data_IF_706896621876
#
_entry.id   IF_706896621876
#
_cell.length_a   1.000
_cell.length_b   1.000
_cell.length_c   1.000
_cell.angle_alpha   90.00
_cell.angle_beta   90.00
_cell.angle_gamma   90.00
#
_symmetry.space_group_name_H-M   'P 1'
#
loop_
_entity.id
_entity.type
_entity.pdbx_description
1 polymer ?
#
# COMPACT_ATOMS: atom_id res chain seq x y z
N UNK A 1 10.29 36.43 -48.98
CA UNK A 1 10.17 36.98 -47.48
C UNK A 1 10.15 36.53 -46.37
N UNK A 2 10.72 36.56 -45.42
CA UNK A 2 10.97 35.04 -44.37
C UNK A 2 11.01 36.40 -43.09
N UNK A 3 9.80 35.62 -42.28
CA UNK A 3 9.60 35.97 -40.97
C UNK A 3 10.62 35.44 -39.91
N UNK A 4 11.26 36.24 -39.07
CA UNK A 4 11.77 35.79 -37.89
C UNK A 4 11.21 35.30 -36.82
N UNK A 5 11.08 34.78 -35.56
CA UNK A 5 10.21 34.92 -34.69
C UNK A 5 11.21 35.56 -33.61
N UNK A 6 10.22 35.99 -32.46
CA UNK A 6 11.07 36.40 -31.60
C UNK A 6 12.38 35.96 -30.07
N UNK A 7 13.14 36.30 -29.95
CA UNK A 7 14.01 35.74 -29.02
C UNK A 7 13.03 36.63 -27.76
N UNK A 8 12.87 35.38 -26.72
CA UNK A 8 13.02 35.83 -25.14
C UNK A 8 11.79 35.28 -24.38
N UNK A 9 11.69 34.23 -24.01
CA UNK A 9 11.00 33.71 -22.52
C UNK A 9 11.24 32.64 -21.74
N UNK A 10 12.84 32.40 -22.04
CA UNK A 10 12.85 30.90 -20.66
C UNK A 10 13.68 31.65 -19.56
N UNK A 11 13.95 32.57 -19.06
CA UNK A 11 14.88 32.96 -17.93
C UNK A 11 13.51 32.56 -16.62
N UNK A 12 12.39 32.03 -16.79
CA UNK A 12 11.62 32.05 -15.59
C UNK A 12 11.28 30.22 -16.02
N UNK A 13 11.52 29.17 -16.93
CA UNK A 13 11.73 28.29 -16.96
C UNK A 13 12.67 27.63 -16.30
N UNK A 14 14.30 27.98 -16.58
CA UNK A 14 15.43 27.85 -16.04
C UNK A 14 15.47 27.94 -14.18
N UNK A 15 14.80 29.24 -13.71
CA UNK A 15 14.84 29.72 -12.71
C UNK A 15 13.93 28.80 -11.47
N UNK A 16 13.03 27.63 -12.48
CA UNK A 16 12.13 26.27 -11.90
C UNK A 16 13.18 25.44 -11.82
N UNK A 17 13.87 24.84 -12.78
CA UNK A 17 14.12 23.71 -13.29
C UNK A 17 15.29 23.53 -11.67
N UNK A 18 16.26 24.90 -11.53
CA UNK A 18 17.02 25.30 -10.82
C UNK A 18 16.95 24.85 -9.26
N UNK A 19 15.41 25.25 -8.86
CA UNK A 19 14.60 24.92 -7.38
C UNK A 19 14.30 23.20 -7.58
N UNK A 20 15.09 22.31 -8.70
CA UNK A 20 14.42 20.99 -8.20
C UNK A 20 15.63 19.88 -8.10
N UNK A 21 16.70 20.26 -8.18
CA UNK A 21 17.84 19.30 -7.75
C UNK A 21 18.33 18.83 -6.28
N UNK A 22 17.93 17.87 -6.18
CA UNK A 22 18.23 17.12 -4.64
C UNK A 22 19.74 16.73 -4.89
N UNK A 23 20.68 16.96 -5.47
CA UNK A 23 22.06 16.88 -5.32
C UNK A 23 22.63 17.38 -4.27
N UNK A 24 22.18 19.12 -4.67
CA UNK A 24 23.46 20.07 -3.65
C UNK A 24 22.74 20.10 -1.74
N UNK A 25 21.71 19.81 -1.77
CA UNK A 25 21.03 20.33 0.01
C UNK A 25 21.65 19.36 0.65
N UNK A 26 23.08 18.49 0.61
CA UNK A 26 23.79 17.71 2.01
C UNK A 26 25.21 18.01 2.34
N UNK A 27 25.56 19.49 2.29
CA UNK A 27 27.09 19.86 2.79
C UNK A 27 26.93 20.32 4.03
N UNK A 28 26.65 19.67 5.09
CA UNK A 28 26.50 20.20 6.37
C UNK A 28 27.21 19.16 7.59
N UNK A 29 27.42 19.10 8.56
CA UNK A 29 28.06 18.37 9.39
C UNK A 29 26.97 17.50 10.22
N UNK A 30 26.43 16.40 9.96
CA UNK A 30 25.88 15.72 10.75
C UNK A 30 25.86 15.78 11.98
N UNK A 31 25.13 15.77 13.03
CA UNK A 31 25.37 16.29 14.46
C UNK A 31 25.58 14.48 14.69
N UNK A 32 26.38 14.34 16.02
CA UNK A 32 27.03 13.03 16.63
C UNK A 32 25.45 12.44 17.20
N UNK A 33 25.50 11.39 16.63
CA UNK A 33 24.39 10.81 17.63
C UNK A 33 24.40 10.12 19.34
N UNK A 34 25.42 10.21 19.44
CA UNK A 34 25.92 10.20 20.65
C UNK A 34 25.66 11.16 21.55
N UNK A 35 25.27 12.62 21.12
CA UNK A 35 24.56 13.99 21.72
C UNK A 35 23.15 13.39 21.92
N UNK A 36 22.30 12.74 21.10
CA UNK A 36 21.04 12.68 21.29
C UNK A 36 20.77 11.81 22.46
N UNK A 37 21.60 10.32 22.65
CA UNK A 37 21.55 9.53 23.06
C UNK A 37 21.98 10.25 25.07
N UNK A 38 22.71 10.82 24.81
CA UNK A 38 23.44 11.82 26.33
C UNK A 38 22.29 12.57 27.22
N UNK A 39 21.11 13.27 25.93
CA UNK A 39 20.58 13.53 26.91
C UNK A 39 19.27 12.72 27.46
N UNK A 40 18.77 12.20 26.51
CA UNK A 40 17.87 11.10 26.93
C UNK A 40 18.31 10.23 28.25
N UNK A 41 19.79 10.05 28.47
CA UNK A 41 20.14 9.48 29.66
C UNK A 41 20.12 9.73 30.81
N UNK A 42 19.29 11.65 31.03
CA UNK A 42 19.98 12.48 32.33
C UNK A 42 18.97 12.60 33.25
N UNK A 43 17.56 12.64 32.66
CA UNK A 43 16.71 12.69 33.82
C UNK A 43 16.00 11.67 34.51
N UNK A 44 16.37 10.50 34.26
CA UNK A 44 15.99 9.34 35.49
C UNK A 44 16.89 9.26 36.32
N UNK A 45 17.63 10.03 36.65
CA UNK A 45 18.88 10.01 37.97
C UNK A 45 18.45 10.99 39.46
N UNK A 46 17.37 10.91 39.51
CA UNK A 46 16.57 12.76 40.50
C UNK A 46 15.54 11.47 41.09
N UNK A 47 14.87 10.50 41.49
CA UNK A 47 14.13 10.53 42.28
C UNK A 47 14.47 8.61 42.99
N UNK A 48 14.82 8.69 44.14
CA UNK A 48 14.94 7.42 44.74
C UNK A 48 16.37 7.26 45.53
N UNK A 49 16.23 7.86 46.63
CA UNK A 49 17.64 8.01 47.70
C UNK A 49 17.05 8.57 49.15
N UNK A 50 16.53 7.85 49.86
CA UNK A 50 16.99 7.70 51.17
C UNK A 50 16.17 6.58 52.56
N UNK A 51 16.50 5.73 53.19
CA UNK A 51 15.96 4.87 53.98
C UNK A 51 16.03 3.51 53.83
N UNK A 52 16.65 2.25 53.91
CA UNK A 52 17.20 2.12 55.26
C UNK A 52 18.50 0.84 55.05
N UNK A 53 19.38 0.65 56.19
CA UNK A 53 20.11 -0.67 56.10
C UNK A 53 19.88 -1.64 57.43
N UNK A 54 20.20 -2.72 57.35
CA UNK A 54 21.20 -3.87 56.05
C UNK A 54 20.99 -5.19 56.09
N UNK A 55 21.72 -5.91 57.17
CA UNK A 55 21.91 -7.21 56.42
C UNK A 55 21.52 -8.70 57.30
N UNK A 56 22.45 -9.73 57.72
CA UNK A 56 22.75 -10.52 56.76
C UNK A 56 22.45 -11.78 56.05
N UNK A 57 22.50 -12.43 55.08
CA UNK A 57 22.89 -14.06 55.40
C UNK A 57 21.74 -15.19 55.27
N UNK A 58 21.79 -15.81 54.17
CA UNK A 58 22.41 -17.07 54.06
C UNK A 58 22.40 -17.61 52.24
N UNK A 59 23.31 -18.52 52.01
CA UNK A 59 23.10 -19.16 50.86
C UNK A 59 22.59 -20.10 50.16
N UNK A 60 21.75 -20.22 49.38
CA UNK A 60 21.66 -21.47 48.37
C UNK A 60 21.48 -21.39 46.97
N UNK A 61 22.15 -21.85 45.69
CA UNK A 61 22.17 -22.04 44.34
C UNK A 61 20.83 -22.47 44.07
N UNK A 62 20.03 -22.07 43.51
CA UNK A 62 19.12 -22.78 41.83
C UNK A 62 19.22 -21.46 40.96
N UNK A 63 19.82 -22.25 39.85
CA UNK A 63 19.18 -21.58 38.60
C UNK A 63 18.35 -21.78 38.01
N UNK A 64 17.71 -21.13 37.76
CA UNK A 64 16.20 -21.27 37.07
C UNK A 64 16.52 -20.22 35.82
N UNK A 65 16.80 -21.28 34.58
CA UNK A 65 16.57 -20.46 33.05
C UNK A 65 14.98 -20.40 32.72
N UNK A 66 14.65 -19.01 32.87
CA UNK A 66 13.17 -18.67 32.59
C UNK A 66 12.99 -18.10 31.13
N UNK A 67 12.91 -19.24 30.57
CA UNK A 67 12.38 -18.93 28.88
C UNK A 67 11.12 -18.19 28.96
N UNK A 68 11.24 -17.32 29.16
CA UNK A 68 9.57 -16.07 28.79
C UNK A 68 9.19 -16.28 27.29
N UNK A 69 8.35 -17.15 27.38
CA UNK A 69 7.05 -17.29 26.32
C UNK A 69 6.23 -16.54 26.55
N UNK A 70 6.19 -14.91 26.18
CA UNK A 70 5.40 -14.73 26.40
C UNK A 70 3.65 -14.92 25.67
N UNK A 71 3.12 -15.72 25.89
CA UNK A 71 1.78 -15.90 25.75
C UNK A 71 0.35 -14.92 26.03
N UNK A 72 0.34 -13.47 25.23
CA UNK A 72 0.14 -12.73 25.87
C UNK A 72 -1.92 -13.20 25.40
N UNK A 73 -2.49 -13.50 26.46
CA UNK A 73 -3.81 -13.48 26.48
C UNK A 73 -4.61 -13.24 27.63
N UNK A 74 -5.93 -12.74 27.52
CA UNK A 74 -6.88 -12.64 29.01
C UNK A 74 -7.34 -10.73 28.80
N UNK A 75 -7.99 -10.86 28.24
CA UNK A 75 -9.59 -10.44 28.12
C UNK A 75 -10.35 -10.68 27.12
N UNK A 76 -10.34 -12.24 27.24
CA UNK A 76 -11.13 -12.90 25.83
C UNK A 76 -12.86 -12.56 25.77
N UNK A 77 -13.36 -11.14 25.20
CA UNK A 77 -14.96 -12.11 24.29
C UNK A 77 -14.50 -13.53 23.70
N UNK A 78 -15.75 -14.50 24.08
CA UNK A 78 -15.09 -15.48 22.96
C UNK A 78 -15.62 -15.42 21.60
N UNK A 79 -15.06 -14.25 20.86
CA UNK A 79 -14.96 -15.30 19.21
C UNK A 79 -15.15 -16.19 19.30
N UNK A 80 -15.83 -17.51 18.88
CA UNK A 80 -15.46 -18.47 17.93
C UNK A 80 -13.91 -18.29 17.37
N UNK A 81 -12.93 -18.58 18.14
CA UNK A 81 -11.32 -19.02 17.10
C UNK A 81 -11.64 -20.08 16.53
N UNK A 82 -11.80 -20.25 14.89
CA UNK A 82 -12.58 -21.15 14.17
C UNK A 82 -10.88 -20.86 13.95
N UNK A 83 -10.37 -22.01 14.69
CA UNK A 83 -8.98 -22.29 14.08
C UNK A 83 -8.55 -22.45 12.71
N UNK A 84 -8.17 -21.46 11.99
CA UNK A 84 -7.86 -21.21 10.68
C UNK A 84 -6.83 -21.43 10.10
N UNK A 85 -6.62 -23.28 9.62
CA UNK A 85 -5.68 -23.80 9.51
C UNK A 85 -4.73 -22.57 7.98
N UNK A 86 -3.99 -22.33 8.88
CA UNK A 86 -3.18 -21.34 8.10
C UNK A 86 -2.81 -22.71 6.57
N UNK A 87 -3.34 -22.24 5.23
CA UNK A 87 -3.05 -22.91 3.98
C UNK A 87 -1.68 -22.59 3.67
N UNK A 88 -1.59 -21.43 3.86
CA UNK A 88 0.08 -20.30 3.17
C UNK A 88 0.50 -20.15 4.78
N UNK A 89 2.28 -19.52 4.57
CA UNK A 89 2.79 -18.95 5.02
C UNK A 89 2.78 -17.29 5.46
N UNK A 90 1.92 -17.08 4.12
CA UNK A 90 1.46 -16.01 3.57
C UNK A 90 0.46 -15.40 4.94
N UNK A 91 -0.19 -16.67 5.49
CA UNK A 91 -1.22 -16.02 6.49
C UNK A 91 -0.79 -15.97 8.11
N UNK A 92 -0.81 -14.77 8.44
CA UNK A 92 -0.22 -14.09 9.76
C UNK A 92 -1.14 -14.91 11.24
N UNK A 93 -2.15 -15.15 10.74
CA UNK A 93 -3.27 -15.13 11.72
C UNK A 93 -4.04 -14.16 12.45
N UNK A 94 -3.14 -12.60 11.95
CA UNK A 94 -3.13 -11.87 13.09
C UNK A 94 -4.13 -10.82 11.79
N UNK A 95 -5.45 -10.08 13.08
CA UNK A 95 -6.31 -9.52 12.23
C UNK A 95 -6.59 -8.57 12.76
N UNK A 96 -6.84 -7.08 11.80
CA UNK A 96 -7.05 -6.19 12.64
C UNK A 96 -8.61 -5.55 13.47
N UNK A 97 -8.42 -5.24 14.75
CA UNK A 97 -9.15 -5.11 15.34
C UNK A 97 -10.43 -3.99 15.09
N UNK A 98 -11.67 -4.30 15.68
CA UNK A 98 -12.94 -2.97 15.25
C UNK A 98 -12.49 -1.85 16.56
N UNK A 99 -12.02 -2.52 17.59
CA UNK A 99 -11.19 -1.28 18.73
C UNK A 99 -10.05 -0.57 17.99
N UNK A 100 -10.45 0.02 17.68
CA UNK A 100 -9.13 1.58 17.75
C UNK A 100 -9.46 1.95 18.85
N UNK A 101 -9.28 1.78 20.03
CA UNK A 101 -8.62 2.42 20.95
C UNK A 101 -8.87 3.92 20.71
N UNK A 102 -9.23 5.12 21.70
CA UNK A 102 -9.57 6.08 21.15
C UNK A 102 -8.28 7.17 21.58
N UNK A 103 -7.40 6.99 20.76
CA UNK A 103 -6.55 7.89 20.62
C UNK A 103 -6.37 8.61 19.41
N UNK A 104 -6.09 10.01 19.48
CA UNK A 104 -6.91 10.95 18.62
C UNK A 104 -6.01 10.76 17.29
N UNK A 105 -5.37 9.71 16.19
CA UNK A 105 -5.17 9.84 15.31
C UNK A 105 -6.00 8.30 14.72
N UNK A 106 -6.89 9.08 14.29
CA UNK A 106 -7.86 7.59 13.35
C UNK A 106 -7.00 7.40 12.07
N UNK A 107 -6.53 5.78 12.58
CA UNK A 107 -5.63 4.89 11.50
C UNK A 107 -6.31 5.03 10.01
N UNK A 108 -6.84 5.78 9.31
CA UNK A 108 -7.67 5.32 8.20
C UNK A 108 -7.51 4.63 7.01
N UNK A 109 -5.53 3.90 7.15
CA UNK A 109 -5.57 2.73 6.17
C UNK A 109 -5.30 1.28 6.55
N UNK A 110 -6.37 1.01 8.44
CA UNK A 110 -6.53 0.33 8.34
C UNK A 110 -8.25 -0.20 8.27
N UNK A 111 -8.23 -1.25 7.43
CA UNK A 111 -9.69 -1.94 7.21
C UNK A 111 -9.40 -3.10 8.34
N UNK A 112 -10.72 -2.47 9.29
CA UNK A 112 -11.29 -3.93 10.34
C UNK A 112 -11.47 -5.58 10.12
N UNK A 113 -11.12 -5.98 10.95
CA UNK A 113 -11.18 -7.39 10.44
C UNK A 113 -10.75 -8.31 9.16
N UNK A 114 -9.84 -7.73 8.70
CA UNK A 114 -8.88 -7.94 7.64
C UNK A 114 -7.59 -8.89 7.90
N UNK A 115 -6.91 -9.93 7.63
CA UNK A 115 -5.56 -10.87 7.76
C UNK A 115 -4.36 -9.70 7.59
N UNK A 116 -3.58 -9.14 8.40
CA UNK A 116 -2.14 -9.38 8.27
C UNK A 116 -1.73 -10.35 7.20
N UNK A 117 -1.00 -9.98 6.14
CA UNK A 117 -0.48 -10.80 4.94
C UNK A 117 0.90 -10.73 5.04
N UNK A 118 2.12 -11.83 5.28
CA UNK A 118 3.22 -11.59 5.00
C UNK A 118 3.38 -11.70 3.47
N UNK A 119 3.54 -10.35 2.87
CA UNK A 119 4.58 -10.53 1.37
C UNK A 119 5.19 -10.77 0.89
N UNK A 120 6.37 -11.28 2.03
CA UNK A 120 7.53 -12.19 1.24
C UNK A 120 7.27 -13.41 1.45
N UNK A 121 6.23 -13.83 1.67
CA UNK A 121 6.24 -15.48 1.88
C UNK A 121 6.39 -16.13 0.49
N UNK A 122 6.81 -17.19 0.45
CA UNK A 122 7.22 -17.89 -0.92
C UNK A 122 5.85 -18.10 -1.29
N UNK A 123 4.98 -18.55 -1.20
CA UNK A 123 3.50 -18.93 -1.07
C UNK A 123 2.28 -17.56 -1.12
N UNK A 124 3.30 -16.25 -1.24
CA UNK A 124 2.03 -15.34 -1.21
C UNK A 124 0.96 -15.14 -2.29
N UNK A 125 1.59 -15.27 -3.49
CA UNK A 125 1.42 -15.49 -4.97
C UNK A 125 0.60 -16.32 -5.55
N UNK A 126 0.48 -17.76 -4.47
CA UNK A 126 -0.16 -18.76 -4.52
C UNK A 126 -1.97 -18.13 -3.25
N UNK A 127 -1.39 -17.33 -2.67
CA UNK A 127 -2.45 -17.20 -1.71
C UNK A 127 -3.37 -16.10 -2.26
N UNK A 128 -2.71 -14.77 -2.91
CA UNK A 128 -3.10 -14.02 -3.44
C UNK A 128 -4.30 -14.18 -4.23
N UNK A 129 -3.88 -15.36 -5.43
CA UNK A 129 -4.76 -15.74 -6.51
C UNK A 129 -5.85 -16.68 -5.91
N UNK A 130 -5.97 -16.66 -4.62
CA UNK A 130 -7.19 -17.68 -4.09
C UNK A 130 -8.35 -16.36 -3.03
N UNK A 131 -7.62 -15.03 -3.14
CA UNK A 131 -8.51 -13.82 -2.12
C UNK A 131 -9.24 -13.08 -3.73
N UNK A 132 -8.52 -12.80 -4.70
CA UNK A 132 -8.83 -12.24 -5.96
C UNK A 132 -10.10 -12.41 -6.96
N UNK A 133 -11.04 -11.32 -6.84
CA UNK A 133 -12.33 -11.46 -7.71
C UNK A 133 -11.91 -12.07 -8.99
N UNK A 134 -11.61 -13.35 -9.29
CA UNK A 134 -11.23 -14.12 -10.82
C UNK A 134 -12.65 -13.87 -11.68
N UNK A 135 -13.44 -12.99 -11.18
CA UNK A 135 -15.01 -12.60 -12.02
C UNK A 135 -15.18 -11.54 -12.90
N UNK A 136 -14.08 -10.45 -11.68
CA UNK A 136 -14.14 -8.98 -12.68
C UNK A 136 -14.30 -9.17 -14.27
N UNK A 137 -14.87 -8.39 -15.05
CA UNK A 137 -14.52 -7.94 -16.43
C UNK A 137 -13.03 -7.75 -16.80
N UNK A 138 -12.69 -8.10 -18.13
CA UNK A 138 -11.48 -7.56 -18.54
C UNK A 138 -11.95 -7.81 -20.39
N UNK A 139 -11.24 -6.95 -20.58
CA UNK A 139 -10.92 -6.32 -22.11
C UNK A 139 -10.70 -7.67 -23.28
N UNK A 140 -11.22 -7.88 -24.41
CA UNK A 140 -11.14 -9.22 -25.31
C UNK A 140 -8.95 -9.20 -25.45
N UNK A 141 -9.02 -9.94 -25.26
CA UNK A 141 -7.35 -10.92 -24.86
C UNK A 141 -6.85 -10.87 -23.65
N UNK A 142 -7.28 -10.43 -22.71
CA UNK A 142 -7.31 -10.62 -21.29
C UNK A 142 -7.48 -11.76 -20.94
N UNK A 143 -6.97 -12.62 -19.70
CA UNK A 143 -7.54 -13.47 -19.01
C UNK A 143 -7.55 -13.33 -17.75
N UNK A 144 -8.92 -13.01 -16.60
CA UNK A 144 -8.03 -13.40 -15.29
C UNK A 144 -7.36 -14.16 -14.61
N UNK A 145 -7.24 -15.46 -15.60
CA UNK A 145 -6.11 -16.18 -14.93
C UNK A 145 -4.12 -15.72 -14.95
N UNK A 146 -4.18 -15.14 -16.15
CA UNK A 146 -3.08 -14.76 -16.40
C UNK A 146 -2.85 -13.33 -16.05
N UNK A 147 -3.94 -12.52 -16.20
CA UNK A 147 -3.74 -11.10 -15.22
C UNK A 147 -3.80 -11.38 -13.57
N UNK A 148 -4.15 -12.52 -13.15
CA UNK A 148 -4.06 -12.45 -11.58
C UNK A 148 -2.77 -12.86 -11.24
N UNK A 149 -2.05 -13.90 -12.12
CA UNK A 149 -0.77 -14.54 -12.02
C UNK A 149 0.43 -13.45 -11.88
N UNK A 150 0.10 -12.41 -13.18
CA UNK A 150 1.20 -11.51 -13.05
C UNK A 150 1.36 -10.42 -11.96
N UNK A 151 0.09 -9.76 -11.89
CA UNK A 151 -0.06 -8.87 -10.66
C UNK A 151 0.02 -9.62 -9.54
N UNK A 152 0.22 -10.59 -9.04
CA UNK A 152 0.48 -11.36 -7.75
C UNK A 152 2.20 -11.52 -7.63
N UNK A 153 2.73 -11.70 -9.00
CA UNK A 153 4.10 -12.02 -9.58
C UNK A 153 4.73 -10.49 -9.14
N UNK A 154 4.38 -9.88 -9.44
CA UNK A 154 4.56 -8.18 -9.15
C UNK A 154 4.61 -7.97 -7.58
N UNK A 155 3.67 -8.24 -7.04
CA UNK A 155 3.07 -8.01 -5.54
C UNK A 155 4.89 -8.95 -5.15
N UNK A 156 5.20 -9.85 -5.34
CA UNK A 156 6.26 -10.46 -4.75
C UNK A 156 7.68 -9.71 -4.71
N UNK A 157 7.75 -9.36 -6.10
CA UNK A 157 8.94 -8.22 -6.38
C UNK A 157 8.77 -7.30 -5.50
N UNK A 158 8.06 -6.17 -5.48
CA UNK A 158 7.73 -4.98 -4.97
C UNK A 158 7.91 -5.54 -3.60
N UNK A 159 7.42 -6.30 -2.79
CA UNK A 159 7.01 -6.92 -1.36
C UNK A 159 8.73 -7.00 -0.86
N UNK A 160 9.75 -7.92 -2.26
CA UNK A 160 10.71 -8.55 -1.81
C UNK A 160 12.08 -7.38 -2.08
N UNK A 161 11.61 -6.03 -2.54
CA UNK A 161 12.45 -4.82 -2.76
C UNK A 161 12.44 -3.89 -1.54
N UNK A 162 11.35 -4.23 -0.40
CA UNK A 162 11.60 -3.64 0.91
C UNK A 162 12.00 -4.16 1.60
N UNK A 163 11.95 -5.79 1.78
CA UNK A 163 13.09 -6.55 2.65
C UNK A 163 12.67 -7.77 2.56
N UNK A 164 13.16 -8.18 3.94
CA UNK A 164 12.74 -9.95 4.72
C UNK A 164 11.88 -9.96 5.10
N UNK A 165 10.54 -9.11 5.11
CA UNK A 165 9.13 -9.12 5.74
C UNK A 165 9.00 -7.91 5.64
N UNK A 166 7.31 -8.47 5.11
CA UNK A 166 6.62 -7.04 4.50
C UNK A 166 5.09 -7.38 5.00
N UNK A 167 4.77 -6.79 5.66
CA UNK A 167 3.42 -7.07 6.32
C UNK A 167 1.90 -5.99 5.33
N UNK A 168 1.14 -6.47 4.46
CA UNK A 168 -0.31 -6.07 4.34
C UNK A 168 -1.29 -6.38 4.38
N UNK A 169 -2.49 -5.53 4.65
CA UNK A 169 -3.58 -6.31 4.67
C UNK A 169 -4.19 -7.12 3.46
N UNK A 170 -5.33 -8.11 3.90
CA UNK A 170 -5.80 -9.16 2.96
C UNK A 170 -6.79 -7.93 1.98
N UNK A 171 -6.80 -6.87 2.46
CA UNK A 171 -8.07 -5.67 1.76
C UNK A 171 -7.28 -5.29 0.95
N UNK A 172 -5.82 -5.05 1.21
CA UNK A 172 -5.18 -4.49 -0.18
C UNK A 172 -4.57 -5.71 -1.26
N UNK A 173 -4.62 -6.30 -0.67
CA UNK A 173 -4.32 -7.33 -1.50
C UNK A 173 -5.27 -7.76 -2.63
N UNK A 174 -6.73 -7.88 -2.27
CA UNK A 174 -7.83 -7.93 -3.24
C UNK A 174 -7.90 -6.44 -4.04
N UNK A 175 -7.99 -5.44 -3.17
CA UNK A 175 -7.87 -4.31 -4.14
C UNK A 175 -6.95 -3.83 -5.08
N UNK A 176 -5.60 -4.58 -5.14
CA UNK A 176 -4.55 -4.27 -6.02
C UNK A 176 -5.16 -5.23 -6.95
N UNK A 177 -5.77 -6.24 -7.49
CA UNK A 177 -6.16 -6.62 -8.03
C UNK A 177 -7.43 -5.75 -8.71
N UNK A 178 -8.19 -5.59 -7.98
CA UNK A 178 -9.08 -4.68 -8.42
C UNK A 178 -8.50 -3.35 -9.47
N UNK A 179 -7.40 -2.45 -8.85
CA UNK A 179 -6.80 -1.22 -9.60
C UNK A 179 -6.04 -2.06 -10.57
N UNK A 180 -5.46 -3.27 -10.47
CA UNK A 180 -5.24 -3.91 -12.03
C UNK A 180 -5.66 -4.11 -13.05
N UNK A 181 -6.82 -4.57 -12.86
CA UNK A 181 -8.23 -4.66 -13.63
C UNK A 181 -8.60 -3.11 -14.57
N UNK A 182 -8.82 -2.33 -13.49
CA UNK A 182 -8.70 -1.03 -13.90
C UNK A 182 -8.10 -0.45 -14.67
N UNK A 183 -6.62 -0.27 -14.46
CA UNK A 183 -5.55 0.22 -15.26
C UNK A 183 -5.90 -1.06 -16.90
N UNK A 184 -5.90 -1.95 -16.91
CA UNK A 184 -5.93 -2.57 -18.57
C UNK A 184 -7.25 -2.11 -19.30
N UNK A 185 -8.47 -1.87 -18.60
CA UNK A 185 -9.40 -0.86 -18.92
C UNK A 185 -9.11 0.50 -19.02
N UNK A 186 -8.38 1.33 -18.35
CA UNK A 186 -7.60 2.36 -18.65
C UNK A 186 -7.05 2.54 -19.82
N UNK A 187 -6.04 1.85 -20.17
CA UNK A 187 -5.03 1.24 -21.11
C UNK A 187 -5.79 1.30 -22.34
N UNK A 188 -7.21 0.40 -22.15
CA UNK A 188 -7.78 -0.46 -23.49
C UNK A 188 -8.59 1.04 -24.24
N UNK A 189 -9.02 2.19 -23.37
CA UNK A 189 -9.50 3.15 -23.57
C UNK A 189 -9.08 4.40 -24.47
N UNK A 190 -7.43 4.47 -23.77
CA UNK A 190 -6.57 5.17 -24.35
C UNK A 190 -5.79 4.68 -25.62
N UNK A 191 -6.19 3.43 -25.65
CA UNK A 191 -5.41 3.19 -27.18
C UNK A 191 -6.58 3.01 -28.25
N UNK A 192 -7.94 3.07 -27.39
CA UNK A 192 -8.94 3.42 -28.52
C UNK A 192 -9.32 4.45 -29.05
N UNK A 193 -9.00 5.46 -28.17
CA UNK A 193 -8.68 7.00 -28.84
C UNK A 193 -7.88 7.19 -29.74
N UNK A 194 -6.62 6.44 -29.24
CA UNK A 194 -5.66 6.60 -30.65
C UNK A 194 -5.65 5.77 -31.85
N UNK A 195 -6.42 4.78 -31.74
CA UNK A 195 -7.17 4.29 -32.87
C UNK A 195 -8.13 4.68 -33.77
N UNK A 196 -8.86 5.57 -32.75
CA UNK A 196 -10.20 6.47 -33.44
C UNK A 196 -11.24 5.61 -33.25
N UNK A 197 -11.40 4.11 -32.32
CA UNK A 197 -12.49 2.88 -32.17
C UNK A 197 -13.20 3.68 -31.00
N UNK A 198 -13.90 4.51 -31.36
CA UNK A 198 -15.26 4.79 -30.21
C UNK A 198 -16.02 3.95 -29.52
N UNK A 199 -16.43 2.52 -30.75
CA UNK A 199 -16.73 1.55 -29.83
C UNK A 199 -16.23 0.63 -28.32
N UNK A 200 -15.00 0.86 -28.77
CA UNK A 200 -14.25 0.47 -27.57
C UNK A 200 -14.20 1.29 -26.62
N UNK A 201 -14.14 2.49 -26.81
CA UNK A 201 -13.87 3.81 -26.05
C UNK A 201 -14.96 3.76 -25.06
N UNK A 202 -16.36 3.91 -25.29
CA UNK A 202 -17.63 3.55 -25.05
C UNK A 202 -17.80 2.23 -23.50
N UNK A 203 -17.34 1.01 -24.63
CA UNK A 203 -16.99 -0.16 -23.77
C UNK A 203 -15.92 0.31 -22.45
N UNK A 204 -15.02 0.08 -22.84
CA UNK A 204 -14.35 0.75 -21.58
C UNK A 204 -14.45 1.85 -21.15
N UNK A 205 -15.17 2.93 -21.21
CA UNK A 205 -15.85 4.01 -20.14
C UNK A 205 -16.76 3.36 -19.31
N UNK A 206 -17.58 2.69 -19.95
CA UNK A 206 -18.92 2.11 -19.51
C UNK A 206 -18.21 1.07 -17.88
N UNK A 207 -17.49 0.64 -18.01
CA UNK A 207 -16.77 -0.79 -17.27
C UNK A 207 -15.68 0.12 -16.20
N UNK A 208 -15.23 0.97 -16.70
CA UNK A 208 -14.45 2.20 -15.81
C UNK A 208 -15.39 2.40 -14.17
N UNK A 209 -17.09 2.68 -14.89
CA UNK A 209 -18.04 3.78 -14.29
C UNK A 209 -18.48 2.34 -13.27
N UNK A 210 -18.82 1.13 -13.69
CA UNK A 210 -18.83 -0.24 -13.04
C UNK A 210 -17.83 -0.32 -12.02
N UNK A 211 -16.90 -0.17 -12.34
CA UNK A 211 -15.53 -0.30 -10.81
C UNK A 211 -15.54 0.71 -10.25
N UNK A 212 -16.13 1.93 -9.71
CA UNK A 212 -16.16 2.64 -8.71
C UNK A 212 -16.83 2.01 -7.20
N UNK A 213 -17.58 0.79 -8.02
CA UNK A 213 -18.85 0.02 -7.21
C UNK A 213 -17.96 -0.79 -7.00
N UNK A 214 -17.07 -1.94 -6.99
CA UNK A 214 -16.45 -2.97 -6.90
C UNK A 214 -16.19 -3.32 -5.63
N UNK A 215 -16.04 -4.71 -4.63
CA UNK A 215 -16.61 -4.35 -3.67
C UNK A 215 -15.27 -3.86 -2.77
N UNK A 216 -14.28 -4.42 -2.76
CA UNK A 216 -12.79 -4.00 -2.12
C UNK A 216 -12.38 -2.25 -2.07
N UNK A 217 -12.73 -2.08 -3.71
CA UNK A 217 -12.68 -0.50 -3.80
C UNK A 217 -13.91 0.05 -3.12
N UNK A 218 -14.91 0.13 -2.81
CA UNK A 218 -15.99 0.29 -1.96
C UNK A 218 -16.08 0.03 -0.18
N UNK A 219 -15.55 -0.63 0.26
CA UNK A 219 -14.93 -1.39 1.60
C UNK A 219 -13.53 -0.79 2.28
N UNK A 220 -13.21 0.07 1.03
CA UNK A 220 -11.69 0.45 1.25
C UNK A 220 -11.54 1.80 1.10
N UNK A 221 -13.00 2.36 0.39
CA UNK A 221 -12.78 3.69 0.10
C UNK A 221 -12.93 4.87 1.98
N UNK A 222 -11.74 5.39 1.89
CA UNK A 222 -11.52 6.39 2.86
C UNK A 222 -12.35 7.60 2.88
N UNK A 223 -13.31 8.07 1.71
CA UNK A 223 -14.07 9.26 1.42
C UNK A 223 -13.57 9.96 0.29
N UNK A 224 -13.23 9.22 -0.95
CA UNK A 224 -12.61 10.12 -1.79
C UNK A 224 -12.26 9.16 -2.94
N UNK A 225 -12.24 7.79 -2.88
CA UNK A 225 -12.01 7.36 -4.11
C UNK A 225 -13.18 6.55 -4.92
N UNK A 226 -13.63 6.13 -4.66
CA UNK A 226 -14.97 6.37 -5.16
C UNK A 226 -15.70 7.30 -6.38
N UNK A 227 -15.65 9.01 -5.48
CA UNK A 227 -15.98 9.92 -5.94
C UNK A 227 -15.07 10.11 -7.43
N UNK A 228 -13.72 9.97 -7.09
CA UNK A 228 -12.43 9.76 -8.05
C UNK A 228 -12.93 9.15 -9.41
N UNK A 229 -12.66 7.89 -9.05
CA UNK A 229 -12.86 7.01 -9.88
C UNK A 229 -14.33 7.10 -11.13
N UNK A 230 -15.67 7.82 -9.86
CA UNK A 230 -16.53 8.26 -11.24
C UNK A 230 -16.28 9.14 -12.08
N UNK A 231 -16.04 10.39 -10.98
CA UNK A 231 -14.94 11.74 -11.94
C UNK A 231 -14.46 11.31 -13.18
N UNK A 232 -13.39 10.00 -13.26
CA UNK A 232 -12.58 9.65 -14.46
C UNK A 232 -13.60 8.65 -15.40
N UNK A 233 -13.97 8.05 -15.11
CA UNK A 233 -15.35 7.39 -15.47
C UNK A 233 -16.16 8.15 -16.39
N UNK A 234 -16.69 9.27 -16.14
CA UNK A 234 -17.80 10.36 -16.69
C UNK A 234 -16.65 10.98 -17.73
N UNK A 235 -15.57 11.43 -17.21
CA UNK A 235 -14.06 11.73 -18.19
C UNK A 235 -13.77 10.89 -19.21
N UNK A 236 -14.08 9.62 -19.39
CA UNK A 236 -13.91 8.85 -20.34
C UNK A 236 -15.02 8.91 -21.02
N UNK A 237 -16.30 8.48 -20.77
CA UNK A 237 -17.43 8.65 -21.19
C UNK A 237 -17.65 9.88 -22.15
N UNK A 238 -16.81 11.46 -21.83
CA UNK A 238 -17.34 12.80 -22.28
C UNK A 238 -15.97 12.54 -23.62
N UNK A 239 -14.76 11.90 -23.59
CA UNK A 239 -13.87 11.31 -24.36
C UNK A 239 -12.66 12.72 -23.88
N UNK A 240 -12.21 12.87 -22.66
CA UNK A 240 -11.36 13.41 -21.94
C UNK A 240 -10.59 12.67 -21.33
N UNK A 241 -9.37 12.63 -23.17
CA UNK A 241 -8.12 12.40 -22.38
C UNK A 241 -7.07 12.92 -21.68
N UNK A 242 -7.55 14.22 -20.81
CA UNK A 242 -7.05 14.57 -19.65
C UNK A 242 -6.68 13.56 -18.30
N UNK A 243 -8.25 13.57 -18.43
CA UNK A 243 -8.74 12.95 -17.38
C UNK A 243 -8.05 11.38 -17.48
N UNK A 244 -8.59 11.09 -18.17
CA UNK A 244 -8.53 9.12 -18.68
C UNK A 244 -6.25 8.87 -18.14
N UNK A 245 -6.04 10.29 -18.98
CA UNK A 245 -4.33 10.17 -18.50
C UNK A 245 -3.81 10.72 -16.77
N UNK A 246 -4.68 11.65 -16.40
CA UNK A 246 -4.66 11.64 -14.74
C UNK A 246 -4.89 10.60 -13.76
N UNK A 247 -5.86 9.54 -14.26
CA UNK A 247 -6.64 7.93 -13.57
C UNK A 247 -5.48 7.43 -13.79
N UNK A 248 -5.07 7.15 -14.97
CA UNK A 248 -3.69 6.07 -15.59
C UNK A 248 -2.30 6.01 -14.70
N UNK A 249 -2.18 8.05 -14.24
CA UNK A 249 -1.06 8.00 -13.11
C UNK A 249 -1.79 7.73 -11.45
N UNK A 250 -2.52 8.14 -11.27
CA UNK A 250 -3.22 8.06 -9.99
C UNK A 250 -3.69 6.80 -9.37
N UNK A 251 -3.65 5.59 -10.69
CA UNK A 251 -3.84 4.13 -10.59
C UNK A 251 -2.40 3.32 -10.46
N UNK A 252 -1.12 4.42 -11.04
CA UNK A 252 -0.07 4.24 -10.97
C UNK A 252 -0.08 2.83 -12.04
N UNK A 253 -0.86 2.87 -13.06
CA UNK A 253 -1.00 2.18 -13.95
C UNK A 253 0.23 1.49 -15.02
N UNK A 254 0.81 2.48 -14.92
CA UNK A 254 2.23 2.30 -15.52
C UNK A 254 2.91 0.78 -15.21
N UNK A 255 2.57 0.39 -13.84
CA UNK A 255 3.39 -0.35 -13.42
C UNK A 255 2.74 -1.56 -13.58
N UNK A 256 1.56 -1.87 -13.26
CA UNK A 256 0.52 -2.73 -13.53
C UNK A 256 0.69 -3.18 -14.61
N UNK A 257 0.56 -2.64 -16.15
CA UNK A 257 0.55 -2.70 -17.40
C UNK A 257 1.99 -3.31 -18.13
N UNK A 258 3.35 -2.68 -17.16
CA UNK A 258 4.39 -3.87 -17.53
C UNK A 258 4.27 -5.27 -16.98
N UNK A 259 3.83 -5.33 -15.81
CA UNK A 259 4.11 -6.83 -15.47
C UNK A 259 2.81 -7.66 -16.12
N UNK A 260 1.77 -6.88 -16.50
CA UNK A 260 1.07 -7.49 -17.05
C UNK A 260 0.99 -7.84 -19.15
N UNK A 261 1.98 -7.14 -19.60
CA UNK A 261 2.54 -7.13 -21.04
C UNK A 261 3.37 -8.41 -21.11
N UNK A 262 4.16 -8.39 -20.47
CA UNK A 262 5.55 -9.12 -20.53
C UNK A 262 5.38 -10.50 -20.97
#
# INVERSE_FOLDING_TARGET
MALSPPKGSNEHVDMLLDAADPLHAHDGPLPDAEVFLRELHRDDGRQLAAQTQSPPRRRRRIAAIWTTVVLVGLVGIATPAVATVQRFLAQTGVFSSLESDGDEGEETEVTPGYEWIEATARDYADYALTVYDLTLPLPDGYTASDVGIRVAAQQVEIAGGYGSSVLQQESNVRRTYESAVRCVWISSWLKAEEEGDAAQQNASAEVLLQSASWPMTVETDGGGVVDSLVKYAEGARAGDVGLVKEAYQSDACSTFMEAIDE
#
